data_IF_919327526411
#
_entry.id   IF_919327526411
#
_cell.length_a   1.000
_cell.length_b   1.000
_cell.length_c   1.000
_cell.angle_alpha   90.00
_cell.angle_beta   90.00
_cell.angle_gamma   90.00
#
_symmetry.space_group_name_H-M   'P 1'
#
loop_
_entity.id
_entity.type
_entity.pdbx_description
1 polymer ?
#
# COMPACT_ATOMS: atom_id res chain seq x y z
N UNK A 1 -4.13 -35.07 7.59
CA UNK A 1 -4.05 -33.53 7.64
C UNK A 1 -3.41 -32.94 6.37
N UNK A 2 -4.11 -32.11 5.92
CA UNK A 2 -3.68 -31.37 4.54
C UNK A 2 -2.92 -30.17 5.07
N UNK A 3 -2.89 -29.64 5.90
CA UNK A 3 -2.63 -28.28 6.01
C UNK A 3 -1.01 -28.04 6.48
N UNK A 4 -0.62 -27.09 5.43
CA UNK A 4 1.23 -27.09 4.99
C UNK A 4 1.63 -27.89 4.14
N UNK A 5 0.62 -28.64 3.58
CA UNK A 5 1.44 -29.40 2.70
C UNK A 5 0.86 -28.64 1.20
N UNK A 6 2.15 -28.25 -0.32
CA UNK A 6 1.65 -28.14 -1.06
C UNK A 6 0.35 -28.41 -1.71
N UNK A 7 -0.71 -27.80 -2.36
CA UNK A 7 -1.62 -28.40 -3.14
C UNK A 7 -1.43 -29.08 -4.58
N UNK A 8 -0.59 -28.16 -5.28
CA UNK A 8 -0.31 -28.97 -6.84
C UNK A 8 0.95 -30.13 -7.04
N UNK A 9 1.67 -30.38 -5.50
CA UNK A 9 2.54 -31.13 -5.39
C UNK A 9 2.32 -32.32 -4.67
N UNK A 10 1.29 -32.24 -3.53
CA UNK A 10 1.64 -33.02 -2.82
C UNK A 10 -0.15 -33.50 -2.11
N UNK A 11 -0.93 -32.90 -3.04
CA UNK A 11 -2.34 -33.15 -2.87
C UNK A 11 -3.33 -33.36 -4.54
N UNK A 12 -3.26 -32.75 -5.07
CA UNK A 12 -3.09 -33.12 -6.50
C UNK A 12 -2.66 -33.98 -7.85
N UNK A 13 -3.71 -35.03 -7.57
CA UNK A 13 -3.40 -36.36 -8.29
C UNK A 13 -2.21 -37.25 -7.24
N UNK A 14 -2.42 -36.93 -6.60
CA UNK A 14 -1.71 -37.93 -5.15
C UNK A 14 -2.81 -39.09 -4.80
N UNK A 15 -2.94 -39.94 -5.81
CA UNK A 15 -3.65 -41.31 -5.39
C UNK A 15 -4.13 -41.68 -3.78
N UNK A 16 -3.19 -41.39 -2.98
CA UNK A 16 -4.03 -41.11 -1.29
C UNK A 16 -5.30 -40.08 -1.04
N UNK A 17 -5.30 -39.59 -1.95
CA UNK A 17 -6.56 -38.63 -1.76
C UNK A 17 -7.94 -38.94 -2.45
N UNK A 18 -7.47 -39.88 -3.63
CA UNK A 18 -8.31 -40.72 -4.83
C UNK A 18 -10.34 -40.40 -4.05
N UNK A 19 -10.15 -41.30 -2.93
CA UNK A 19 -11.44 -41.14 -2.00
C UNK A 19 -12.30 -39.50 -1.82
N UNK A 20 -11.14 -38.78 -1.98
CA UNK A 20 -12.09 -37.76 -0.96
C UNK A 20 -12.14 -36.70 -2.19
N UNK A 21 -13.58 -35.78 -2.02
CA UNK A 21 -13.57 -34.74 -3.19
C UNK A 21 -12.71 -33.18 -2.39
N UNK A 22 -11.90 -33.00 -3.21
CA UNK A 22 -11.47 -31.61 -1.99
C UNK A 22 -11.66 -30.49 -3.19
N UNK A 23 -11.92 -29.78 -2.29
CA UNK A 23 -12.70 -28.47 -2.78
C UNK A 23 -12.14 -26.95 -2.30
N UNK A 24 -10.95 -26.76 -3.23
CA UNK A 24 -10.01 -25.88 -3.09
C UNK A 24 -10.27 -24.12 -3.01
N UNK A 25 -10.66 -23.29 -2.00
CA UNK A 25 -10.50 -22.16 -2.19
C UNK A 25 -9.41 -21.54 -1.95
N UNK A 26 -8.85 -20.02 -2.58
CA UNK A 26 -7.90 -19.28 -2.26
C UNK A 26 -7.81 -18.40 -1.32
N UNK A 27 -7.20 -17.79 -0.58
CA UNK A 27 -6.99 -16.54 0.39
C UNK A 27 -5.36 -16.21 0.52
N UNK A 28 -5.17 -14.79 0.11
CA UNK A 28 -4.22 -14.22 0.69
C UNK A 28 -3.18 -14.47 1.61
N UNK A 29 -2.36 -14.66 2.37
CA UNK A 29 -1.56 -14.59 3.23
C UNK A 29 0.16 -14.31 3.43
N UNK A 30 0.32 -13.58 4.49
CA UNK A 30 1.97 -12.95 4.46
C UNK A 30 2.55 -13.81 4.72
N UNK A 31 2.39 -14.86 5.90
CA UNK A 31 2.83 -15.64 6.47
C UNK A 31 2.91 -17.38 5.41
N UNK A 32 2.13 -17.59 4.90
CA UNK A 32 2.17 -19.01 4.15
C UNK A 32 2.50 -18.72 2.91
N UNK A 33 3.29 -19.35 2.17
CA UNK A 33 3.80 -19.14 1.01
C UNK A 33 2.57 -19.68 -0.01
N UNK A 34 2.68 -19.00 -1.33
CA UNK A 34 2.12 -19.55 -2.31
C UNK A 34 1.75 -21.04 -2.81
N UNK A 35 0.59 -21.44 -2.97
CA UNK A 35 0.37 -22.66 -3.25
C UNK A 35 0.04 -24.02 -1.90
N UNK A 36 0.42 -23.16 -0.71
CA UNK A 36 0.46 -23.69 0.48
C UNK A 36 -0.68 -23.87 1.01
N UNK A 37 -1.68 -25.32 1.61
CA UNK A 37 -2.90 -25.13 2.62
C UNK A 37 -2.57 -24.49 3.68
N UNK A 38 -3.63 -23.33 3.77
CA UNK A 38 -3.24 -22.41 5.58
C UNK A 38 -4.28 -22.95 6.33
N UNK A 39 -5.46 -23.99 5.83
CA UNK A 39 -6.71 -24.52 6.61
C UNK A 39 -7.60 -25.54 5.64
N UNK A 40 -8.11 -26.03 6.29
CA UNK A 40 -8.78 -27.49 6.09
C UNK A 40 -10.17 -27.52 7.06
N UNK A 41 -11.14 -27.84 5.98
CA UNK A 41 -12.63 -28.06 6.90
C UNK A 41 -13.39 -29.43 6.48
N UNK A 42 -13.18 -30.15 6.84
CA UNK A 42 -13.35 -30.72 8.80
C UNK A 42 -11.64 -30.77 8.83
N UNK A 43 -11.52 -30.54 10.21
CA UNK A 43 -10.45 -30.80 10.79
C UNK A 43 -9.51 -31.92 10.48
N UNK A 44 -8.60 -32.17 10.28
CA UNK A 44 -7.60 -33.54 10.36
C UNK A 44 -7.97 -34.14 11.92
N UNK A 45 -8.08 -35.24 11.40
CA UNK A 45 -8.98 -36.54 12.30
C UNK A 45 -10.31 -36.03 13.01
N UNK A 46 -11.15 -35.81 12.28
CA UNK A 46 -12.59 -35.42 11.99
C UNK A 46 -13.49 -37.04 11.83
N UNK A 47 -13.85 -37.84 12.38
CA UNK A 47 -14.40 -38.60 12.34
C UNK A 47 -15.91 -38.07 11.14
N UNK A 48 -15.70 -36.54 10.95
CA UNK A 48 -17.10 -36.46 10.53
C UNK A 48 -17.66 -36.50 8.97
N UNK A 49 -16.59 -37.34 8.63
CA UNK A 49 -16.52 -37.38 7.08
C UNK A 49 -17.71 -38.19 5.78
N UNK A 50 -18.07 -39.00 6.70
CA UNK A 50 -19.13 -39.82 6.34
C UNK A 50 -20.50 -39.88 4.96
N UNK A 51 -20.66 -38.51 4.68
CA UNK A 51 -21.61 -38.55 4.05
C UNK A 51 -21.24 -38.35 2.49
N UNK A 52 -20.07 -37.27 2.34
CA UNK A 52 -19.91 -36.87 1.09
C UNK A 52 -18.40 -37.11 0.82
N UNK A 53 -17.48 -37.21 1.73
CA UNK A 53 -15.65 -37.11 1.58
C UNK A 53 -15.47 -35.64 1.15
N UNK A 54 -16.28 -34.96 1.34
CA UNK A 54 -15.53 -33.52 0.36
C UNK A 54 -14.54 -32.86 1.87
N UNK A 55 -13.63 -32.44 1.02
CA UNK A 55 -12.92 -31.65 2.48
C UNK A 55 -12.68 -30.17 1.09
N UNK A 56 -12.63 -29.09 2.49
CA UNK A 56 -12.32 -27.71 1.76
C UNK A 56 -11.30 -27.75 2.01
N UNK A 57 -10.55 -27.06 1.17
CA UNK A 57 -8.83 -26.77 1.76
C UNK A 57 -9.05 -25.31 1.05
N UNK A 58 -8.33 -24.45 2.37
CA UNK A 58 -7.96 -22.63 1.88
C UNK A 58 -6.11 -22.71 1.48
N UNK A 59 -6.27 -22.54 0.60
CA UNK A 59 -4.60 -22.68 -0.47
C UNK A 59 -4.19 -20.86 -0.66
N UNK A 60 -2.96 -20.58 0.20
CA UNK A 60 -2.34 -19.64 0.28
C UNK A 60 -1.89 -18.86 -1.43
N UNK A 61 -2.46 -18.04 -1.68
CA UNK A 61 -2.45 -17.46 -3.11
C UNK A 61 -1.09 -16.35 -2.98
N UNK A 62 -0.36 -16.26 -2.00
CA UNK A 62 0.67 -15.27 -1.30
C UNK A 62 0.27 -14.09 -0.89
N UNK A 63 1.14 -12.90 -0.76
CA UNK A 63 0.67 -11.88 0.30
C UNK A 63 0.00 -11.32 -1.40
N UNK A 64 -1.04 -10.36 -0.87
CA UNK A 64 -2.22 -9.60 -1.45
C UNK A 64 -1.12 -8.12 -1.61
N UNK A 65 -0.26 -7.85 -3.32
CA UNK A 65 0.53 -7.23 -3.60
C UNK A 65 -0.33 -6.41 -4.81
N UNK A 66 0.05 -4.93 -4.80
CA UNK A 66 -0.36 -3.90 -5.39
C UNK A 66 0.37 -3.03 -5.76
N UNK A 67 0.43 -2.25 -6.83
CA UNK A 67 1.52 -1.36 -7.37
C UNK A 67 0.90 -0.41 -6.56
N UNK A 68 2.09 0.67 -6.75
CA UNK A 68 2.18 1.60 -5.72
C UNK A 68 1.71 3.02 -7.01
N UNK A 69 0.59 3.25 -7.02
CA UNK A 69 0.36 4.70 -8.25
C UNK A 69 1.21 5.81 -8.14
N UNK A 70 1.15 6.43 -8.90
CA UNK A 70 1.73 7.74 -9.27
C UNK A 70 0.65 8.84 -8.74
N UNK A 71 1.15 9.12 -7.34
CA UNK A 71 0.42 10.51 -6.71
C UNK A 71 0.86 11.29 -6.49
N UNK A 72 2.18 12.06 -6.90
CA UNK A 72 3.08 12.92 -6.84
C UNK A 72 1.97 14.25 -7.69
N UNK A 73 2.33 15.09 -6.77
CA UNK A 73 1.10 16.58 -7.28
C UNK A 73 -0.13 16.21 -7.28
N UNK A 74 -0.53 15.43 -6.81
CA UNK A 74 -2.24 15.13 -6.35
C UNK A 74 -2.48 15.90 -5.78
N UNK A 75 -3.85 16.57 -5.45
CA UNK A 75 -4.20 17.00 -4.30
C UNK A 75 -4.48 15.64 -3.62
N UNK A 76 -4.67 16.25 -1.76
CA UNK A 76 -5.17 14.99 -0.72
C UNK A 76 -6.37 14.06 -0.94
N UNK A 77 -7.28 14.59 -1.30
CA UNK A 77 -8.35 14.10 -1.92
C UNK A 77 -8.49 13.29 -3.11
N UNK A 78 -7.63 13.34 -4.00
CA UNK A 78 -7.07 12.77 -5.05
C UNK A 78 -6.40 11.50 -4.97
N UNK A 79 -5.68 11.66 -4.04
CA UNK A 79 -4.44 10.67 -3.67
C UNK A 79 -4.89 9.54 -2.99
N UNK A 80 -6.05 9.99 -1.70
CA UNK A 80 -6.25 9.60 -0.96
C UNK A 80 -7.65 8.41 -1.77
N UNK A 81 -8.41 9.10 -2.49
CA UNK A 81 -9.15 8.40 -3.44
C UNK A 81 -8.51 6.73 -3.62
N UNK A 82 -7.70 7.46 -4.45
CA UNK A 82 -6.54 6.43 -5.38
C UNK A 82 -6.11 5.55 -4.82
N UNK A 83 -5.14 5.79 -3.34
CA UNK A 83 -5.30 4.88 -2.81
C UNK A 83 -6.25 3.83 -1.88
N UNK A 84 -7.26 4.24 -1.22
CA UNK A 84 -8.56 3.69 -0.93
C UNK A 84 -8.96 2.72 -2.00
N UNK A 85 -8.94 3.16 -3.71
CA UNK A 85 -9.35 2.21 -4.42
C UNK A 85 -8.67 1.12 -4.72
N UNK A 86 -7.02 1.06 -4.38
CA UNK A 86 -6.04 0.13 -4.54
C UNK A 86 -5.96 -0.76 -3.04
N UNK A 87 -6.91 -0.43 -2.02
CA UNK A 87 -6.62 -0.88 -0.79
C UNK A 87 -5.63 -0.19 0.21
N UNK A 88 -4.34 0.42 -0.10
CA UNK A 88 -3.23 0.66 -0.20
C UNK A 88 -3.95 1.51 1.44
N UNK A 89 -3.24 1.09 2.64
CA UNK A 89 -3.13 2.10 3.72
C UNK A 89 -2.20 3.44 3.97
N UNK A 90 -2.36 4.32 4.23
CA UNK A 90 -1.49 5.41 3.88
C UNK A 90 -1.58 6.17 5.36
N UNK A 91 -0.28 7.03 5.29
CA UNK A 91 -0.44 8.20 6.92
C UNK A 91 -0.07 9.31 5.62
N UNK A 92 -0.99 10.01 6.48
CA UNK A 92 -0.45 11.72 5.52
C UNK A 92 0.15 12.45 6.71
N UNK A 93 1.04 13.30 5.85
CA UNK A 93 2.09 14.15 6.86
C UNK A 93 2.29 15.52 6.29
N UNK A 94 2.06 16.46 7.03
CA UNK A 94 2.54 17.88 6.25
C UNK A 94 4.00 18.02 6.75
N UNK A 95 4.64 18.40 5.47
CA UNK A 95 6.29 18.88 5.33
C UNK A 95 6.54 20.69 4.90
N UNK A 96 7.66 21.01 4.80
CA UNK A 96 7.47 22.17 4.35
C UNK A 96 7.61 22.34 3.06
N UNK A 97 6.99 23.70 2.95
CA UNK A 97 6.84 23.83 1.14
C UNK A 97 7.69 25.04 1.13
N UNK A 98 8.23 24.63 0.10
CA UNK A 98 9.93 25.57 -0.95
C UNK A 98 9.26 26.27 -2.15
N UNK A 99 8.37 25.74 -1.59
CA UNK A 99 7.14 26.63 -2.88
C UNK A 99 7.25 26.47 -4.66
N UNK A 100 8.10 24.54 -4.81
CA UNK A 100 7.90 23.83 -5.98
C UNK A 100 6.61 23.19 -6.32
N UNK A 101 6.04 23.23 -5.30
CA UNK A 101 4.45 22.56 -5.51
C UNK A 101 3.49 23.26 -4.73
N UNK A 102 2.34 23.22 -5.17
CA UNK A 102 1.13 23.95 -4.46
C UNK A 102 0.62 23.06 -3.24
N UNK A 103 0.02 24.35 -2.20
CA UNK A 103 0.27 23.67 -0.92
C UNK A 103 -0.94 22.57 -0.67
N UNK A 104 -0.99 21.87 0.44
CA UNK A 104 -2.39 20.79 0.44
C UNK A 104 -1.83 19.71 -1.41
N UNK A 105 -0.99 19.61 -1.90
CA UNK A 105 -0.26 18.89 -2.95
C UNK A 105 0.53 17.52 -2.23
N UNK A 106 0.51 16.67 -3.05
CA UNK A 106 1.60 14.99 -2.64
C UNK A 106 2.69 15.73 -3.02
N UNK A 107 3.82 15.99 -2.33
CA UNK A 107 4.89 16.20 -2.58
C UNK A 107 6.00 14.65 -2.57
N UNK A 108 5.53 13.99 -1.61
CA UNK A 108 6.71 12.88 -1.86
C UNK A 108 5.93 11.80 -1.25
N UNK A 109 6.25 10.64 -1.59
CA UNK A 109 5.72 9.08 -0.77
C UNK A 109 7.26 8.60 -0.44
N UNK A 110 6.84 7.74 0.51
CA UNK A 110 8.28 6.83 0.71
C UNK A 110 8.28 5.59 -0.12
N UNK A 111 7.55 5.20 -1.18
CA UNK A 111 7.46 4.52 -2.09
C UNK A 111 7.38 5.10 -3.27
N UNK A 112 8.24 4.46 -4.16
CA UNK A 112 7.91 5.33 -5.47
C UNK A 112 6.85 4.58 -6.37
N UNK A 113 6.48 5.33 -7.40
CA UNK A 113 5.04 4.57 -8.46
C UNK A 113 5.81 3.69 -8.86
N UNK A 114 5.04 2.06 -8.95
CA UNK A 114 5.58 1.39 -9.68
C UNK A 114 5.76 -0.11 -8.43
N UNK A 115 6.56 0.79 -7.67
CA UNK A 115 6.78 -0.46 -6.32
C UNK A 115 5.24 -1.49 -6.01
N UNK A 116 5.69 -2.35 -5.47
CA UNK A 116 4.94 -3.64 -5.33
C UNK A 116 4.98 -3.29 -3.58
N UNK A 117 3.57 -3.55 -3.42
CA UNK A 117 3.67 -3.15 -2.22
C UNK A 117 2.10 -4.08 -1.44
N UNK A 118 2.87 -4.81 0.02
CA UNK A 118 1.95 -5.73 0.82
C UNK A 118 1.17 -4.82 1.36
N UNK A 119 -0.52 -4.67 0.88
CA UNK A 119 -1.22 -3.83 1.42
C UNK A 119 -1.85 -4.37 3.00
N UNK A 120 -1.78 -5.35 3.34
CA UNK A 120 -1.88 -5.76 4.82
C UNK A 120 -0.86 -5.70 5.80
N UNK A 121 0.05 -5.65 5.41
CA UNK A 121 1.79 -5.19 6.54
C UNK A 121 1.98 -3.68 6.39
N UNK A 122 1.53 -2.86 4.99
CA UNK A 122 2.19 -1.80 4.36
C UNK A 122 1.47 -0.90 4.95
N UNK A 123 1.79 0.48 5.49
CA UNK A 123 1.23 2.08 5.71
C UNK A 123 2.27 2.61 4.80
N UNK A 124 1.88 3.10 3.35
CA UNK A 124 2.47 4.15 3.09
C UNK A 124 2.61 5.84 3.74
N UNK A 125 3.51 6.28 4.03
CA UNK A 125 3.97 7.82 3.97
C UNK A 125 3.56 8.78 2.71
N UNK A 126 2.48 9.73 2.98
CA UNK A 126 2.28 10.52 1.77
C UNK A 126 2.50 11.89 2.27
N UNK A 127 3.70 12.43 1.78
CA UNK A 127 4.36 13.53 2.45
C UNK A 127 3.29 14.55 1.49
N UNK A 128 2.49 15.49 2.48
CA UNK A 128 1.36 16.70 1.57
C UNK A 128 2.52 18.23 1.80
N UNK A 129 2.79 18.64 0.70
CA UNK A 129 3.25 20.52 0.80
C UNK A 129 2.35 21.12 1.84
N UNK A 130 2.87 21.67 2.57
CA UNK A 130 2.46 22.92 3.75
C UNK A 130 2.31 24.31 2.99
N UNK A 131 1.06 25.12 3.74
CA UNK A 131 1.43 26.36 3.16
C UNK A 131 2.56 27.07 2.94
N UNK A 132 2.76 27.88 2.24
CA UNK A 132 3.97 28.86 1.11
C UNK A 132 4.56 29.70 2.92
N UNK A 133 5.42 29.42 3.62
CA UNK A 133 5.99 30.30 4.54
C UNK A 133 6.62 31.48 3.77
N UNK A 134 5.40 32.64 3.36
CA UNK A 134 5.86 34.07 2.47
C UNK A 134 6.37 34.91 3.62
N UNK A 135 6.28 34.39 4.48
CA UNK A 135 7.39 35.70 5.60
C UNK A 135 8.54 35.87 5.58
N UNK A 136 9.33 34.83 4.92
CA UNK A 136 11.00 34.32 4.44
C UNK A 136 11.48 35.53 3.43
N UNK A 137 10.74 35.77 2.14
CA UNK A 137 10.79 36.39 0.90
C UNK A 137 11.05 37.75 1.01
N UNK A 138 9.86 38.09 2.89
CA UNK A 138 10.09 39.95 2.76
C UNK A 138 11.29 40.30 3.22
N UNK A 139 12.36 40.03 3.67
CA UNK A 139 13.11 39.93 4.44
C UNK A 139 14.45 40.46 3.10
N UNK A 140 14.39 40.20 2.09
CA UNK A 140 15.35 40.28 0.76
C UNK A 140 15.42 41.61 -0.10
N UNK A 141 14.12 41.84 0.26
CA UNK A 141 13.72 43.00 -0.44
C UNK A 141 13.83 44.41 0.10
N UNK A 142 14.48 45.06 0.59
CA UNK A 142 15.16 46.38 1.42
C UNK A 142 16.54 46.43 1.42
N UNK A 143 17.26 47.15 0.46
CA UNK A 143 18.45 47.42 0.10
C UNK A 143 18.40 48.52 -1.27
N UNK A 144 17.70 49.28 -1.71
CA UNK A 144 17.83 50.63 -2.17
C UNK A 144 17.72 51.41 -2.31
N UNK A 145 17.27 52.60 -1.11
CA UNK A 145 16.86 53.48 -1.33
C UNK A 145 17.86 54.69 -1.80
N UNK A 146 18.09 54.88 -2.76
CA UNK A 146 18.48 56.12 -3.53
C UNK A 146 18.22 57.71 -2.74
N UNK A 147 19.62 58.14 -1.85
CA UNK A 147 19.33 59.31 -1.59
C UNK A 147 18.83 60.63 -2.37
N UNK A 148 18.00 61.14 -2.14
CA UNK A 148 18.11 62.35 -2.91
C UNK A 148 19.08 63.91 -2.51
N UNK A 149 19.73 63.67 -3.71
CA UNK A 149 21.00 64.92 -3.46
C UNK A 149 19.99 66.20 -3.14
N UNK A 150 20.57 67.00 -2.46
CA UNK A 150 20.09 68.63 -1.95
C UNK A 150 20.50 69.13 -3.21
N UNK A 151 19.75 69.59 -3.85
CA UNK A 151 20.04 71.02 -4.85
C UNK A 151 20.65 72.67 -4.18
N UNK A 152 21.82 72.52 -4.25
CA UNK A 152 22.42 73.94 -3.62
C UNK A 152 22.08 75.22 -4.79
N UNK A 153 20.71 75.48 -4.18
CA UNK A 153 20.49 77.46 -5.05
C UNK A 153 21.10 78.00 -4.69
N UNK A 154 21.13 79.45 -5.34
CA UNK A 154 21.64 80.30 -4.92
C UNK A 154 20.67 81.51 -4.50
#
# INVERSE_FOLDING_TARGET
NLVGLRYTTDIKGNSAYDDYRIVMVEQSSDTVAQGVVISQDPPAGSEKLMDDQIIQITVSSGPSLVEMPDIIGFTQANASKKLDALGIQYKMVMVDNDGTMAAGCVASTDYKAGTKINTENVTVIVSIAGERDDTLVAQTGNGSEAEPTPEAGQ
#
